data_IF_438043023189
#
_entry.id   IF_438043023189
#
_cell.length_a   1.000
_cell.length_b   1.000
_cell.length_c   1.000
_cell.angle_alpha   90.00
_cell.angle_beta   90.00
_cell.angle_gamma   90.00
#
_symmetry.space_group_name_H-M   'P 1'
#
loop_
_entity.id
_entity.type
_entity.pdbx_description
1 polymer ?
#
# COMPACT_ATOMS: atom_id res chain seq x y z
N UNK A 1 101.89 -7.60 26.75
CA UNK A 1 100.38 -7.61 27.36
C UNK A 1 99.50 -6.46 27.69
N UNK A 2 100.41 -5.03 27.57
CA UNK A 2 99.54 -3.61 28.24
C UNK A 2 99.38 -2.98 26.81
N UNK A 3 99.87 -3.53 25.78
CA UNK A 3 99.87 -2.74 24.59
C UNK A 3 98.71 -3.00 23.63
N UNK A 4 98.98 -4.26 23.44
CA UNK A 4 97.48 -5.31 23.22
C UNK A 4 96.06 -4.53 23.29
N UNK A 5 96.08 -4.41 24.63
CA UNK A 5 95.10 -4.18 25.77
C UNK A 5 94.85 -2.38 25.19
N UNK A 6 95.68 -1.58 24.83
CA UNK A 6 95.65 -0.48 24.35
C UNK A 6 95.34 0.03 23.00
N UNK A 7 95.85 -0.75 22.35
CA UNK A 7 94.96 -1.00 20.95
C UNK A 7 93.51 -1.61 20.61
N UNK A 8 93.68 -2.69 21.28
CA UNK A 8 92.09 -2.76 21.25
C UNK A 8 90.83 -1.84 22.08
N UNK A 9 91.29 -0.84 23.21
CA UNK A 9 90.38 -0.08 23.65
C UNK A 9 90.41 1.43 22.74
N UNK A 10 91.68 1.57 22.07
CA UNK A 10 91.60 2.44 21.03
C UNK A 10 90.77 2.51 19.89
N UNK A 11 90.64 0.97 19.05
CA UNK A 11 90.40 0.10 18.16
C UNK A 11 88.48 -0.08 18.85
N UNK A 12 87.56 -0.13 20.11
CA UNK A 12 86.90 0.18 20.26
C UNK A 12 86.25 1.64 20.62
N UNK A 13 87.06 2.53 21.16
CA UNK A 13 86.82 3.52 21.14
C UNK A 13 86.46 4.40 19.83
N UNK A 14 87.61 4.15 19.15
CA UNK A 14 87.46 4.80 17.18
C UNK A 14 86.15 4.32 16.64
N UNK A 15 86.01 3.00 16.32
CA UNK A 15 84.54 2.51 16.19
C UNK A 15 83.31 2.88 16.56
N UNK A 16 83.48 3.17 17.86
CA UNK A 16 81.92 3.73 18.73
C UNK A 16 81.73 5.06 18.67
N UNK A 17 83.10 5.68 18.71
CA UNK A 17 83.29 7.29 17.91
C UNK A 17 82.31 7.20 16.82
N UNK A 18 83.16 6.86 15.98
CA UNK A 18 82.75 7.08 14.45
C UNK A 18 81.13 6.23 14.24
N UNK A 19 80.74 5.13 14.87
CA UNK A 19 79.21 5.31 14.78
C UNK A 19 78.27 5.93 15.37
N UNK A 20 78.85 6.35 16.70
CA UNK A 20 77.74 7.62 17.28
C UNK A 20 78.13 8.82 16.41
N UNK A 21 79.20 9.42 15.75
CA UNK A 21 79.16 10.48 14.91
C UNK A 21 78.54 10.85 13.70
N UNK A 22 78.47 9.15 13.10
CA UNK A 22 77.69 9.07 11.85
C UNK A 22 75.82 9.02 12.23
N UNK A 23 75.63 8.52 13.12
CA UNK A 23 74.09 8.47 13.58
C UNK A 23 73.74 9.89 14.18
N UNK A 24 74.66 10.62 14.66
CA UNK A 24 74.46 12.39 15.11
C UNK A 24 74.36 12.82 13.57
N UNK A 25 75.41 12.96 12.93
CA UNK A 25 74.92 13.16 11.35
C UNK A 25 73.56 13.09 10.39
N UNK A 26 73.49 11.65 10.81
CA UNK A 26 72.69 10.95 10.02
C UNK A 26 70.97 11.14 10.66
N UNK A 27 70.75 11.60 11.64
CA UNK A 27 69.68 11.69 12.50
C UNK A 27 68.48 13.22 12.08
N UNK A 28 69.25 13.86 11.43
CA UNK A 28 68.41 15.02 10.33
C UNK A 28 67.88 14.52 9.35
N UNK A 29 68.66 13.64 8.67
CA UNK A 29 68.48 13.13 7.32
C UNK A 29 67.44 12.24 7.39
N UNK A 30 68.00 10.69 8.43
CA UNK A 30 66.80 9.62 8.62
C UNK A 30 65.32 10.48 9.12
N UNK A 31 65.33 11.33 10.44
CA UNK A 31 64.33 12.18 10.63
C UNK A 31 63.75 12.40 9.63
N UNK A 32 64.03 13.36 8.95
CA UNK A 32 63.51 14.15 7.76
C UNK A 32 62.56 13.05 6.57
N UNK A 33 63.95 11.95 6.22
CA UNK A 33 63.11 11.38 5.06
C UNK A 33 61.88 10.13 5.61
N UNK A 34 61.88 9.92 6.53
CA UNK A 34 60.92 9.23 7.68
C UNK A 34 59.43 9.76 7.92
N UNK A 35 59.94 11.24 8.37
CA UNK A 35 58.73 12.06 8.45
C UNK A 35 57.78 12.07 7.39
N UNK A 36 58.64 12.97 6.09
CA UNK A 36 58.14 13.15 4.78
C UNK A 36 57.39 11.81 4.22
N UNK A 37 58.04 10.26 3.96
CA UNK A 37 57.57 9.37 3.95
C UNK A 37 56.38 8.70 4.06
N UNK A 38 56.43 9.13 5.80
CA UNK A 38 54.78 9.09 6.63
C UNK A 38 53.83 9.87 6.18
N UNK A 39 54.24 11.24 6.28
CA UNK A 39 53.28 11.96 5.66
C UNK A 39 53.00 11.65 4.33
N UNK A 40 53.24 11.55 3.58
CA UNK A 40 52.85 11.72 2.00
C UNK A 40 51.91 10.12 1.69
N UNK A 41 52.71 9.41 2.64
CA UNK A 41 51.75 8.19 2.90
C UNK A 41 50.25 8.29 3.65
N UNK A 42 50.19 9.33 4.47
CA UNK A 42 48.77 9.40 5.15
C UNK A 42 48.43 10.36 4.26
N UNK A 43 48.30 11.39 3.82
CA UNK A 43 48.04 12.47 2.99
C UNK A 43 47.64 11.18 1.88
N UNK A 44 48.26 10.64 0.77
CA UNK A 44 47.89 9.91 0.12
C UNK A 44 46.28 8.58 0.48
N UNK A 45 46.96 8.11 1.51
CA UNK A 45 45.74 7.49 2.31
C UNK A 45 44.15 8.46 2.54
N UNK A 46 44.65 9.61 3.30
CA UNK A 46 43.13 10.82 3.44
C UNK A 46 42.47 10.94 1.65
N UNK A 47 43.19 11.23 1.29
CA UNK A 47 42.84 11.22 -0.33
C UNK A 47 42.09 10.39 -0.93
N UNK A 48 42.26 9.76 -1.06
CA UNK A 48 41.94 7.86 -1.05
C UNK A 48 40.55 7.64 -0.25
N UNK A 49 40.45 8.22 0.44
CA UNK A 49 39.74 7.72 1.57
C UNK A 49 38.60 8.73 1.02
N UNK A 50 39.04 9.72 0.91
CA UNK A 50 37.90 11.46 0.65
C UNK A 50 37.42 10.24 -0.58
N UNK A 51 38.20 10.02 -1.56
CA UNK A 51 37.65 9.77 -2.49
C UNK A 51 36.60 8.55 -2.93
N UNK A 52 37.18 7.38 -1.95
CA UNK A 52 35.95 6.44 -1.88
C UNK A 52 35.01 6.86 -0.82
N UNK A 53 34.87 7.70 0.06
CA UNK A 53 33.62 8.69 0.57
C UNK A 53 32.52 9.12 -0.30
N UNK A 54 33.42 9.94 -1.15
CA UNK A 54 32.44 11.04 -1.92
C UNK A 54 32.27 9.74 -3.17
N UNK A 55 32.67 8.68 -3.49
CA UNK A 55 31.98 7.48 -4.67
C UNK A 55 31.13 7.26 -4.08
N UNK A 56 31.52 6.84 -2.71
CA UNK A 56 30.42 5.93 -1.92
C UNK A 56 28.94 6.61 -1.61
N UNK A 57 28.98 8.04 -1.63
CA UNK A 57 28.12 9.08 -0.83
C UNK A 57 27.57 9.11 -2.80
N UNK A 58 27.84 9.47 -3.60
CA UNK A 58 27.59 9.23 -5.05
C UNK A 58 26.62 8.35 -5.27
N UNK A 59 27.41 7.01 -4.98
CA UNK A 59 25.98 5.43 -5.59
C UNK A 59 25.23 5.41 -4.38
N UNK A 60 25.01 6.00 -2.69
CA UNK A 60 23.96 5.86 -2.25
C UNK A 60 23.02 7.14 -2.73
N UNK A 61 23.51 8.09 -2.79
CA UNK A 61 22.64 8.97 -3.72
C UNK A 61 21.80 8.75 -5.51
N UNK A 62 22.44 7.83 -6.06
CA UNK A 62 22.17 7.12 -6.85
C UNK A 62 21.43 5.63 -6.49
N UNK A 63 20.98 4.95 -5.43
CA UNK A 63 20.54 4.43 -4.68
C UNK A 63 19.29 4.79 -4.58
N UNK A 64 19.21 5.99 -3.54
CA UNK A 64 18.61 6.58 -3.09
C UNK A 64 17.12 7.37 -4.20
N UNK A 65 17.69 8.21 -5.23
CA UNK A 65 17.00 8.25 -6.59
C UNK A 65 16.54 6.82 -6.92
N UNK A 66 16.85 6.10 -6.99
CA UNK A 66 16.38 4.45 -7.73
C UNK A 66 15.46 4.00 -6.97
N UNK A 67 15.53 3.97 -5.29
CA UNK A 67 14.21 3.55 -4.73
C UNK A 67 13.34 4.59 -5.17
N UNK A 68 13.65 5.77 -4.34
CA UNK A 68 12.43 6.96 -4.47
C UNK A 68 11.56 6.56 -5.75
N UNK A 69 12.29 6.46 -7.33
CA UNK A 69 11.80 6.41 -8.22
C UNK A 69 11.21 5.02 -8.60
N UNK A 70 11.47 4.22 -8.69
CA UNK A 70 10.46 2.85 -8.43
C UNK A 70 9.38 3.23 -7.28
N UNK A 71 9.84 3.38 -6.67
CA UNK A 71 8.31 3.75 -5.09
C UNK A 71 7.35 4.79 -5.59
N UNK A 72 7.85 5.66 -6.15
CA UNK A 72 7.11 7.06 -6.97
C UNK A 72 6.47 6.17 -8.17
N UNK A 73 7.02 5.64 -9.08
CA UNK A 73 6.47 4.85 -10.31
C UNK A 73 5.19 3.92 -9.71
N UNK A 74 5.65 2.72 -8.68
CA UNK A 74 4.38 1.71 -8.23
C UNK A 74 3.41 2.61 -7.91
N UNK A 75 3.51 3.71 -6.70
CA UNK A 75 2.63 4.24 -5.72
C UNK A 75 1.62 4.93 -7.26
N UNK A 76 2.53 5.56 -8.38
CA UNK A 76 1.59 6.28 -9.04
C UNK A 76 0.64 5.62 -10.07
N UNK A 77 1.07 3.65 -10.22
CA UNK A 77 0.39 2.74 -10.94
C UNK A 77 -0.76 2.36 -10.02
N UNK A 78 -0.22 2.22 -8.88
CA UNK A 78 -1.50 1.62 -7.72
C UNK A 78 -2.71 2.79 -7.31
N UNK A 79 -2.35 4.22 -7.87
CA UNK A 79 -3.05 5.26 -7.65
C UNK A 79 -3.94 5.19 -9.30
N UNK A 80 -3.18 4.79 -10.41
CA UNK A 80 -3.80 4.85 -11.43
C UNK A 80 -5.13 3.62 -11.40
N UNK A 81 -4.62 2.76 -10.88
CA UNK A 81 -5.56 1.39 -10.80
C UNK A 81 -6.64 1.48 -9.95
N UNK A 82 -6.44 2.27 -8.60
CA UNK A 82 -7.06 3.07 -7.37
C UNK A 82 -8.90 3.95 -8.18
N UNK A 83 -7.96 4.72 -9.25
CA UNK A 83 -8.72 5.42 -10.11
C UNK A 83 -9.78 4.56 -10.90
N UNK A 84 -9.19 3.70 -11.97
CA UNK A 84 -9.88 2.68 -12.73
C UNK A 84 -10.85 2.09 -12.01
N UNK A 85 -10.62 1.46 -10.50
CA UNK A 85 -11.07 0.72 -10.48
C UNK A 85 -12.41 1.20 -9.37
N UNK A 86 -12.00 2.60 -9.66
CA UNK A 86 -13.66 3.75 -8.97
C UNK A 86 -14.27 3.79 -9.86
N UNK A 87 -13.83 4.58 -10.87
CA UNK A 87 -14.37 4.62 -12.25
C UNK A 87 -15.54 3.52 -12.52
N UNK A 88 -14.95 2.03 -12.47
CA UNK A 88 -15.98 1.33 -12.99
C UNK A 88 -16.76 1.02 -12.19
N UNK A 89 -16.42 0.88 -10.57
CA UNK A 89 -17.70 0.77 -9.81
C UNK A 89 -18.44 1.97 -10.07
N UNK A 90 -18.29 3.17 -10.21
CA UNK A 90 -19.39 4.15 -10.70
C UNK A 90 -20.00 3.47 -11.66
N UNK A 91 -19.60 2.80 -12.65
CA UNK A 91 -20.28 2.74 -13.89
C UNK A 91 -21.15 1.22 -13.43
N UNK A 92 -20.66 0.79 -12.49
CA UNK A 92 -21.79 -0.69 -12.26
C UNK A 92 -22.80 -0.05 -11.12
N UNK A 93 -22.56 1.07 -10.58
CA UNK A 93 -23.39 1.67 -9.93
C UNK A 93 -24.41 2.62 -10.21
N UNK A 94 -24.44 3.44 -11.53
CA UNK A 94 -25.11 3.70 -12.40
C UNK A 94 -25.94 2.81 -13.11
N UNK A 95 -25.44 1.98 -13.76
CA UNK A 95 -26.45 1.11 -14.49
C UNK A 95 -27.27 -0.42 -13.48
N UNK A 96 -26.74 0.01 -11.90
CA UNK A 96 -27.47 -1.04 -11.18
C UNK A 96 -28.94 0.15 -10.66
N UNK A 97 -28.52 1.99 -10.87
CA UNK A 97 -29.83 2.35 -10.83
C UNK A 97 -30.96 1.89 -11.63
N UNK A 98 -31.05 1.49 -12.90
CA UNK A 98 -31.97 1.09 -13.59
C UNK A 98 -32.75 0.18 -13.17
N UNK A 99 -32.36 -0.34 -11.60
CA UNK A 99 -33.22 -1.42 -11.17
C UNK A 99 -34.51 -0.67 -9.90
N UNK A 100 -33.83 0.72 -9.93
CA UNK A 100 -34.67 1.40 -8.91
C UNK A 100 -36.37 1.64 -9.27
N UNK A 101 -36.85 1.36 -10.65
CA UNK A 101 -38.14 1.39 -10.59
C UNK A 101 -39.05 0.42 -9.92
N UNK A 102 -38.26 -1.37 -10.46
CA UNK A 102 -38.69 -2.42 -9.28
C UNK A 102 -38.54 -2.17 -7.96
N UNK A 103 -37.29 -1.35 -6.99
CA UNK A 103 -37.07 -1.22 -5.60
C UNK A 103 -38.55 -0.40 -5.84
N UNK A 104 -38.85 0.86 -6.36
CA UNK A 104 -40.15 1.80 -6.24
C UNK A 104 -41.30 0.97 -6.17
N UNK A 105 -41.65 0.04 -6.68
CA UNK A 105 -42.65 -0.70 -7.09
C UNK A 105 -42.73 -1.92 -5.90
N UNK A 106 -41.67 -2.64 -5.43
CA UNK A 106 -41.93 -2.83 -3.85
C UNK A 106 -42.13 -2.64 -2.70
N UNK A 107 -41.51 -1.29 -2.81
CA UNK A 107 -42.10 -0.45 -1.62
C UNK A 107 -43.20 0.11 -1.45
N UNK A 108 -43.91 0.31 -2.81
CA UNK A 108 -45.62 0.72 -2.69
C UNK A 108 -46.43 -1.13 -2.50
N UNK A 109 -45.84 -1.50 -3.11
CA UNK A 109 -46.49 -2.45 -3.27
C UNK A 109 -46.77 -3.67 -1.88
N UNK A 110 -47.70 -3.82 -1.49
CA UNK A 110 -48.10 -5.19 -0.66
C UNK A 110 -47.63 -7.13 -1.48
N UNK A 111 -46.25 -6.89 -1.68
CA UNK A 111 -45.93 -7.88 -2.32
C UNK A 111 -46.35 -9.65 -1.80
N UNK A 112 -46.83 -9.42 -0.86
CA UNK A 112 -47.30 -10.81 0.06
C UNK A 112 -49.04 -10.69 -0.57
N UNK A 113 -49.86 -9.71 -0.08
CA UNK A 113 -51.17 -9.87 -0.66
C UNK A 113 -51.08 -9.69 -2.55
N UNK A 114 -50.49 -9.85 -2.75
CA UNK A 114 -50.44 -9.50 -4.46
C UNK A 114 -50.11 -11.15 -4.86
N UNK A 115 -49.38 -12.11 -4.22
CA UNK A 115 -48.95 -13.35 -4.71
C UNK A 115 -50.13 -14.00 -4.07
N UNK A 116 -51.22 -13.70 -3.00
CA UNK A 116 -52.55 -14.51 -2.95
C UNK A 116 -53.02 -14.16 -3.60
N UNK A 117 -53.52 -12.94 -4.53
CA UNK A 117 -54.31 -13.04 -5.49
C UNK A 117 -53.99 -13.22 -6.86
N UNK A 118 -52.97 -13.99 -6.97
CA UNK A 118 -52.09 -14.02 -8.24
C UNK A 118 -53.06 -14.76 -9.15
N UNK A 119 -53.87 -15.29 -9.07
CA UNK A 119 -54.98 -15.74 -9.91
C UNK A 119 -56.12 -14.79 -10.32
N UNK A 120 -56.44 -13.83 -10.17
CA UNK A 120 -56.82 -12.73 -10.69
C UNK A 120 -56.58 -11.55 -11.87
N UNK A 121 -57.54 -11.86 -12.83
CA UNK A 121 -56.91 -11.75 -14.12
C UNK A 121 -56.52 -9.55 -14.49
N UNK A 122 -57.14 -9.09 -13.33
CA UNK A 122 -56.82 -7.76 -13.20
C UNK A 122 -55.47 -7.91 -12.51
N UNK A 123 -54.96 -8.42 -11.02
CA UNK A 123 -53.37 -8.35 -10.96
C UNK A 123 -52.70 -8.68 -11.48
N UNK A 124 -52.93 -9.78 -12.74
CA UNK A 124 -52.24 -10.32 -13.35
C UNK A 124 -51.71 -8.76 -14.53
N UNK A 125 -52.70 -8.44 -15.34
CA UNK A 125 -52.78 -7.25 -15.88
C UNK A 125 -51.90 -6.30 -15.44
N UNK A 126 -52.39 -5.84 -14.61
CA UNK A 126 -51.28 -4.78 -13.58
C UNK A 126 -49.94 -5.06 -13.24
N UNK A 127 -49.59 -6.69 -13.20
CA UNK A 127 -48.32 -6.97 -12.81
C UNK A 127 -47.55 -6.60 -14.65
N UNK A 128 -47.95 -7.22 -15.45
CA UNK A 128 -47.43 -7.44 -17.14
C UNK A 128 -47.42 -5.63 -17.13
N UNK A 129 -48.55 -4.72 -17.12
CA UNK A 129 -48.65 -3.91 -17.28
C UNK A 129 -46.87 -2.81 -16.53
N UNK A 130 -46.47 -3.25 -15.03
CA UNK A 130 -45.94 -2.24 -14.74
C UNK A 130 -44.26 -2.78 -14.92
N UNK A 131 -43.91 -4.51 -15.09
CA UNK A 131 -43.01 -5.47 -15.02
C UNK A 131 -42.39 -5.30 -16.37
N UNK A 132 -43.18 -6.21 -17.26
CA UNK A 132 -42.91 -5.91 -18.70
C UNK A 132 -41.91 -4.56 -19.07
N UNK A 133 -42.39 -3.24 -18.94
CA UNK A 133 -41.40 -2.12 -19.14
C UNK A 133 -40.10 -1.84 -18.53
N UNK A 134 -39.88 -2.81 -17.50
CA UNK A 134 -38.64 -2.44 -16.84
C UNK A 134 -37.82 -3.26 -17.32
N UNK A 135 -37.58 -4.31 -18.13
CA UNK A 135 -37.04 -4.95 -19.08
C UNK A 135 -36.12 -6.18 -17.71
N UNK A 136 -36.52 -6.85 -16.95
CA UNK A 136 -35.41 -6.75 -15.65
C UNK A 136 -34.60 -8.22 -16.84
N UNK A 137 -34.85 -8.78 -17.38
CA UNK A 137 -33.89 -10.16 -18.26
C UNK A 137 -32.74 -9.53 -18.89
N UNK A 138 -33.05 -8.28 -19.84
CA UNK A 138 -32.09 -7.69 -20.37
C UNK A 138 -31.32 -6.59 -19.55
N UNK A 139 -31.39 -6.45 -18.36
CA UNK A 139 -30.87 -5.43 -17.52
C UNK A 139 -29.59 -6.78 -16.28
N UNK A 140 -30.50 -7.61 -16.12
CA UNK A 140 -29.55 -9.00 -16.14
C UNK A 140 -28.68 -9.44 -16.95
N UNK A 141 -29.03 -9.45 -17.92
CA UNK A 141 -27.70 -10.11 -18.77
C UNK A 141 -26.66 -8.73 -19.10
N UNK A 142 -27.18 -7.65 -19.58
CA UNK A 142 -26.60 -6.03 -19.30
C UNK A 142 -25.43 -6.59 -17.94
N UNK A 143 -25.83 -6.44 -16.45
CA UNK A 143 -25.34 -6.07 -15.47
C UNK A 143 -24.18 -7.44 -15.64
N UNK A 144 -24.40 -8.62 -16.28
CA UNK A 144 -23.18 -10.07 -16.13
C UNK A 144 -21.86 -9.50 -16.80
N UNK A 145 -22.07 -8.20 -17.36
CA UNK A 145 -21.04 -7.92 -18.65
C UNK A 145 -19.88 -6.98 -17.74
N UNK A 146 -20.28 -6.37 -16.40
CA UNK A 146 -19.06 -5.46 -16.01
C UNK A 146 -18.53 -6.93 -14.78
N UNK A 147 -17.08 -6.43 -14.83
CA UNK A 147 -16.36 -7.02 -13.55
C UNK A 147 -16.47 -6.31 -12.38
N UNK A 148 -17.12 -7.28 -11.69
CA UNK A 148 -17.27 -6.62 -10.36
C UNK A 148 -15.97 -6.94 -9.40
N UNK A 149 -15.04 -7.85 -9.36
CA UNK A 149 -13.91 -8.53 -9.18
C UNK A 149 -12.66 -8.15 -9.02
N UNK A 150 -12.46 -7.63 -9.94
CA UNK A 150 -11.02 -6.50 -10.14
C UNK A 150 -10.91 -5.35 -9.20
N UNK A 151 -12.37 -4.84 -9.64
CA UNK A 151 -11.66 -3.49 -8.24
C UNK A 151 -11.64 -3.42 -6.79
N UNK A 152 -12.28 -4.85 -6.53
CA UNK A 152 -11.91 -4.98 -5.03
C UNK A 152 -10.62 -5.63 -4.50
N UNK A 153 -9.85 -5.64 -5.79
CA UNK A 153 -8.16 -5.73 -5.10
C UNK A 153 -7.57 -4.11 -4.78
N UNK A 154 -7.77 -3.57 -5.67
CA UNK A 154 -7.56 -1.80 -4.91
C UNK A 154 -8.38 -1.44 -4.09
N UNK A 155 -9.72 -1.40 -3.93
CA UNK A 155 -10.71 -0.63 -3.12
C UNK A 155 -10.57 -1.06 -1.19
N UNK A 156 -10.73 -0.59 -0.99
CA UNK A 156 -10.83 -0.86 0.67
C UNK A 156 -11.92 -2.02 0.84
N UNK A 157 -11.82 -2.48 1.62
CA UNK A 157 -12.66 -3.62 2.10
C UNK A 157 -14.06 -2.68 2.61
N UNK A 158 -13.97 -1.46 3.30
CA UNK A 158 -15.02 -0.72 3.99
C UNK A 158 -16.10 -0.14 2.62
N UNK A 159 -15.18 0.59 1.61
CA UNK A 159 -15.75 0.96 0.16
C UNK A 159 -16.61 -0.37 -0.63
N UNK A 160 -15.56 -1.60 -0.42
CA UNK A 160 -16.48 -2.56 -1.81
C UNK A 160 -17.69 -3.16 -0.83
N UNK A 161 -17.45 -3.29 0.58
CA UNK A 161 -19.03 -3.87 1.72
C UNK A 161 -20.19 -2.99 0.87
N UNK A 162 -20.02 -1.53 1.32
CA UNK A 162 -20.71 -0.44 0.91
C UNK A 162 -21.44 -0.51 -0.42
N UNK A 163 -20.86 -0.86 -1.49
CA UNK A 163 -21.04 -1.21 -3.21
C UNK A 163 -21.67 -2.70 -2.77
N UNK A 164 -21.33 -3.52 -2.32
CA UNK A 164 -22.00 -5.14 -2.30
C UNK A 164 -23.32 -5.22 -1.83
N UNK A 165 -23.61 -4.14 -0.73
CA UNK A 165 -24.77 -3.93 0.12
C UNK A 165 -26.10 -3.52 -1.01
N UNK A 166 -25.24 -2.48 -1.65
CA UNK A 166 -26.00 -1.49 -2.69
C UNK A 166 -26.71 -2.28 -3.71
N UNK A 167 -25.63 -3.33 -3.97
CA UNK A 167 -25.30 -4.29 -5.49
C UNK A 167 -26.70 -4.99 -5.35
N UNK A 168 -26.52 -6.00 -3.96
CA UNK A 168 -27.24 -6.90 -3.41
C UNK A 168 -28.59 -6.43 -3.50
N UNK A 169 -29.32 -4.75 -2.83
CA UNK A 169 -30.27 -4.47 -2.86
C UNK A 169 -31.10 -4.35 -4.05
N UNK A 170 -30.24 -3.73 -4.96
CA UNK A 170 -30.88 -3.36 -6.55
C UNK A 170 -31.21 -5.12 -7.49
N UNK A 171 -30.14 -6.15 -7.00
CA UNK A 171 -30.58 -7.29 -7.45
C UNK A 171 -31.50 -7.88 -6.96
N UNK A 172 -31.52 -8.14 -5.39
CA UNK A 172 -32.52 -8.81 -4.95
C UNK A 172 -34.27 -8.06 -5.52
N UNK A 173 -34.15 -6.66 -5.61
CA UNK A 173 -35.40 -6.27 -5.88
C UNK A 173 -36.00 -6.25 -7.33
N UNK A 174 -35.12 -6.27 -8.62
CA UNK A 174 -35.26 -6.82 -9.74
C UNK A 174 -35.65 -8.21 -9.65
N UNK A 175 -35.05 -9.67 -8.88
CA UNK A 175 -35.25 -10.36 -9.21
C UNK A 175 -36.80 -10.83 -8.50
N UNK A 176 -36.72 -10.30 -6.90
CA UNK A 176 -38.27 -10.42 -6.24
C UNK A 176 -39.35 -9.76 -7.38
N UNK A 177 -39.69 -8.85 -8.31
CA UNK A 177 -40.15 -8.10 -9.47
C UNK A 177 -40.42 -9.37 -10.40
N UNK A 178 -39.28 -9.97 -10.58
CA UNK A 178 -39.40 -11.09 -11.90
C UNK A 178 -39.97 -12.34 -11.14
N UNK A 179 -39.70 -12.80 -10.09
CA UNK A 179 -40.36 -13.71 -9.14
C UNK A 179 -41.97 -13.54 -9.46
N UNK A 180 -42.12 -12.55 -9.00
CA UNK A 180 -43.92 -12.18 -9.04
C UNK A 180 -44.69 -11.84 -10.78
N UNK A 181 -43.67 -11.81 -11.28
CA UNK A 181 -44.40 -12.24 -12.62
C UNK A 181 -44.52 -13.57 -13.18
N UNK A 182 -43.37 -14.37 -12.76
CA UNK A 182 -42.93 -15.97 -13.37
C UNK A 182 -43.81 -17.14 -12.25
N UNK A 183 -43.77 -16.81 -11.10
CA UNK A 183 -43.98 -17.84 -9.56
C UNK A 183 -44.25 -16.73 -8.59
N UNK A 184 -45.51 -15.76 -8.82
CA UNK A 184 -46.19 -15.43 -7.14
C UNK A 184 -46.31 -15.72 -6.09
N UNK A 185 -46.89 -16.94 -7.09
CA UNK A 185 -47.32 -17.45 -4.78
C UNK A 185 -46.05 -18.21 -4.10
N UNK A 186 -44.77 -18.15 -4.94
CA UNK A 186 -43.45 -18.97 -4.61
C UNK A 186 -42.80 -17.75 -3.93
N UNK A 187 -43.05 -16.69 -4.23
CA UNK A 187 -42.14 -15.46 -3.75
C UNK A 187 -41.27 -15.66 -2.23
N UNK A 188 -42.68 -15.50 -1.37
CA UNK A 188 -42.20 -15.21 0.00
C UNK A 188 -41.79 -16.51 0.35
N UNK A 189 -41.57 -17.84 -0.52
CA UNK A 189 -40.96 -19.04 -0.07
C UNK A 189 -39.29 -19.20 -0.18
N UNK A 190 -39.49 -18.00 -1.99
CA UNK A 190 -37.41 -18.07 -2.29
C UNK A 190 -36.35 -16.82 -2.02
N UNK A 191 -37.58 -15.65 -1.43
CA UNK A 191 -36.59 -14.58 -1.16
C UNK A 191 -36.75 -14.20 0.05
N UNK A 192 -35.56 -14.54 0.59
CA UNK A 192 -34.99 -14.93 2.15
C UNK A 192 -33.82 -13.30 1.82
N UNK A 193 -33.95 -12.47 2.73
CA UNK A 193 -33.41 -11.34 2.97
C UNK A 193 -32.51 -11.27 4.34
N UNK A 194 -32.13 -12.11 5.00
CA UNK A 194 -31.59 -12.23 6.02
C UNK A 194 -30.16 -12.16 5.67
N UNK A 195 -29.32 -12.71 4.86
CA UNK A 195 -27.94 -11.83 5.04
C UNK A 195 -27.76 -10.78 4.69
N UNK A 196 -28.66 -10.14 3.66
CA UNK A 196 -28.33 -8.33 3.00
C UNK A 196 -29.09 -7.87 4.43
N UNK A 197 -29.86 -8.04 5.37
CA UNK A 197 -30.33 -7.65 6.63
C UNK A 197 -28.80 -7.43 7.79
N UNK A 198 -28.13 -9.03 7.98
CA UNK A 198 -27.42 -8.96 8.23
C UNK A 198 -26.32 -7.95 7.72
N UNK A 199 -25.73 -7.85 6.74
CA UNK A 199 -24.41 -6.95 6.49
C UNK A 199 -25.49 -5.56 6.79
N UNK A 200 -26.18 -5.34 6.47
CA UNK A 200 -26.53 -3.75 7.07
C UNK A 200 -26.69 -3.30 7.96
N UNK A 201 -27.06 -4.10 9.59
CA UNK A 201 -26.95 -4.05 11.02
C UNK A 201 -25.34 -4.37 10.92
N UNK A 202 -24.86 -4.67 10.43
CA UNK A 202 -23.12 -4.99 10.82
C UNK A 202 -22.42 -4.01 10.57
N UNK A 203 -22.99 -2.97 9.04
CA UNK A 203 -22.30 -1.86 8.90
C UNK A 203 -22.99 -0.38 9.31
N UNK A 204 -24.64 -0.57 9.49
CA UNK A 204 -25.45 0.39 10.63
C UNK A 204 -25.97 -0.13 11.79
N UNK A 205 -25.34 -0.44 12.58
CA UNK A 205 -25.88 -0.89 14.21
C UNK A 205 -26.92 -0.23 14.22
N UNK A 206 -27.29 0.92 13.88
CA UNK A 206 -28.72 1.83 14.48
C UNK A 206 -29.76 1.21 13.41
N UNK A 207 -29.83 0.65 12.14
CA UNK A 207 -30.65 0.00 11.25
C UNK A 207 -31.23 -0.99 12.25
N UNK A 208 -31.09 -1.81 12.95
CA UNK A 208 -31.22 -2.88 13.83
C UNK A 208 -33.22 -2.52 14.46
N UNK A 209 -33.45 -1.63 14.71
CA UNK A 209 -34.75 -1.20 15.09
C UNK A 209 -35.56 -1.12 14.67
N UNK A 210 -35.21 -0.65 13.18
CA UNK A 210 -36.33 -0.27 11.72
C UNK A 210 -36.57 -2.19 11.10
N UNK A 211 -35.53 -2.71 11.62
CA UNK A 211 -35.84 -4.35 10.74
C UNK A 211 -36.71 -5.33 11.90
N UNK A 212 -36.26 -4.73 13.45
CA UNK A 212 -37.32 -5.36 13.77
C UNK A 212 -38.99 -4.96 13.97
N UNK A 213 -38.46 -3.69 13.30
CA UNK A 213 -40.14 -3.19 13.44
C UNK A 213 -40.87 -3.22 11.78
N UNK A 214 -40.07 -3.33 10.65
CA UNK A 214 -40.57 -3.19 9.83
C UNK A 214 -40.40 -4.88 8.56
N UNK A 215 -39.90 -5.31 9.41
CA UNK A 215 -39.20 -6.72 8.96
C UNK A 215 -38.37 -6.51 7.80
N UNK A 216 -37.78 -7.78 7.23
CA UNK A 216 -37.31 -7.88 6.47
C UNK A 216 -36.91 -7.11 5.11
N UNK A 217 -38.33 -6.67 4.24
CA UNK A 217 -38.37 -6.23 3.43
C UNK A 217 -38.03 -4.65 3.74
N UNK A 218 -37.48 -4.50 4.99
CA UNK A 218 -37.19 -2.94 5.16
C UNK A 218 -35.94 -2.44 4.44
N UNK A 219 -35.17 -3.69 4.20
CA UNK A 219 -33.98 -3.51 3.36
C UNK A 219 -34.06 -3.06 1.94
N UNK A 220 -34.93 -3.15 1.64
CA UNK A 220 -34.99 -1.66 0.03
C UNK A 220 -35.42 0.01 0.67
N UNK A 221 -35.81 0.41 1.56
CA UNK A 221 -35.75 1.72 2.28
C UNK A 221 -34.34 2.26 2.13
N UNK A 222 -33.01 1.33 2.50
CA UNK A 222 -31.70 1.90 2.41
C UNK A 222 -31.25 1.84 1.02
N UNK A 223 -32.20 1.90 -0.31
CA UNK A 223 -31.47 1.86 -1.16
C UNK A 223 -30.69 3.12 -1.67
N UNK A 224 -31.68 4.11 -1.54
CA UNK A 224 -30.85 5.99 -1.41
C UNK A 224 -30.17 5.96 -0.66
N UNK A 225 -29.91 5.40 0.79
CA UNK A 225 -28.76 5.50 1.49
C UNK A 225 -27.57 4.60 1.18
N UNK A 226 -27.41 3.95 0.82
CA UNK A 226 -26.03 3.05 0.09
C UNK A 226 -25.83 3.74 -1.59
N UNK A 227 -26.71 3.94 -1.95
CA UNK A 227 -26.40 4.80 -3.64
C UNK A 227 -25.44 5.91 -3.10
N UNK A 228 -25.78 7.07 -2.37
CA UNK A 228 -25.05 8.01 -1.81
C UNK A 228 -23.75 7.59 -1.18
N UNK A 229 -24.03 6.41 -0.33
CA UNK A 229 -22.87 6.20 0.33
C UNK A 229 -21.98 5.46 -0.35
N UNK A 230 -22.02 5.11 -1.33
CA UNK A 230 -20.89 4.40 -2.16
C UNK A 230 -20.16 5.32 -2.94
N UNK A 231 -20.68 6.33 -3.66
CA UNK A 231 -20.24 7.86 -4.16
C UNK A 231 -19.03 8.07 -2.83
N UNK A 232 -19.57 8.85 -1.33
CA UNK A 232 -18.82 8.97 -0.67
C UNK A 232 -17.77 8.33 -0.29
N UNK A 233 -17.89 7.22 0.02
CA UNK A 233 -16.55 5.96 -0.04
C UNK A 233 -15.58 6.55 -0.98
N UNK A 234 -16.13 5.94 -2.19
CA UNK A 234 -15.39 6.62 -3.34
C UNK A 234 -14.27 7.63 -3.28
N UNK A 235 -15.16 9.02 -2.97
CA UNK A 235 -14.79 10.41 -2.84
C UNK A 235 -13.50 9.94 -1.58
N UNK A 236 -13.50 9.47 -0.82
CA UNK A 236 -13.01 9.62 0.48
C UNK A 236 -11.87 8.55 0.01
N UNK A 237 -12.08 7.70 -0.66
CA UNK A 237 -10.99 6.49 -0.65
C UNK A 237 -10.01 7.38 -1.78
N UNK A 238 -10.59 8.05 -2.90
CA UNK A 238 -9.44 8.33 -4.02
C UNK A 238 -8.69 10.00 -3.53
N UNK A 239 -9.33 10.89 -2.82
CA UNK A 239 -8.95 12.05 -2.31
C UNK A 239 -8.50 12.65 -1.04
N UNK A 240 -9.16 11.92 0.06
CA UNK A 240 -8.40 11.40 1.19
C UNK A 240 -8.17 12.89 2.03
N UNK A 241 -9.15 13.15 2.69
CA UNK A 241 -8.20 14.64 3.59
C UNK A 241 -6.88 14.66 4.45
N UNK A 242 -6.32 13.11 4.03
CA UNK A 242 -5.15 12.69 4.75
C UNK A 242 -3.79 12.31 4.14
N UNK A 243 -3.70 13.16 2.94
CA UNK A 243 -2.74 12.78 1.89
C UNK A 243 -1.47 13.48 2.70
N UNK A 244 -1.69 14.32 3.50
CA UNK A 244 -0.27 14.78 4.14
C UNK A 244 0.32 13.67 4.94
N UNK A 245 -0.56 13.04 6.16
CA UNK A 245 -0.52 11.85 6.80
C UNK A 245 0.37 10.60 6.43
N UNK A 246 -0.06 10.39 5.45
CA UNK A 246 0.76 9.26 4.37
C UNK A 246 1.72 9.36 3.75
N UNK A 247 2.13 11.10 3.18
CA UNK A 247 2.94 11.24 2.60
C UNK A 247 4.08 11.26 3.79
N UNK A 248 3.75 11.91 5.01
CA UNK A 248 4.77 12.01 6.21
C UNK A 248 5.30 10.32 6.30
N UNK A 249 4.04 9.42 6.27
CA UNK A 249 4.14 7.81 6.90
C UNK A 249 5.42 7.56 5.86
N UNK A 250 5.21 7.95 4.55
CA UNK A 250 5.80 6.94 3.37
C UNK A 250 7.39 7.64 3.39
N UNK A 251 7.15 8.96 4.12
CA UNK A 251 8.70 9.77 4.24
C UNK A 251 9.66 8.95 5.51
N UNK A 252 8.82 9.05 6.49
CA UNK A 252 9.21 8.01 7.41
C UNK A 252 10.03 6.99 7.44
N UNK A 253 8.75 6.19 6.56
CA UNK A 253 9.29 4.51 6.17
C UNK A 253 10.24 4.49 5.19
N UNK A 254 10.69 5.12 4.00
CA UNK A 254 11.43 5.37 3.40
C UNK A 254 13.40 5.79 3.81
N UNK A 255 13.27 6.35 5.06
CA UNK A 255 14.07 6.63 5.66
C UNK A 255 15.04 5.33 6.63
N UNK A 256 13.70 4.52 6.96
CA UNK A 256 14.11 2.94 7.46
C UNK A 256 14.63 2.00 6.81
N UNK A 257 13.98 2.31 5.60
CA UNK A 257 14.54 1.19 4.58
C UNK A 257 15.52 1.35 3.68
N UNK A 258 15.67 2.73 4.15
CA UNK A 258 17.59 3.29 3.23
C UNK A 258 18.20 2.83 4.35
N UNK A 259 17.90 2.97 6.08
CA UNK A 259 19.13 2.83 6.85
C UNK A 259 18.79 0.73 6.97
N UNK A 260 18.06 0.31 6.71
CA UNK A 260 18.23 -0.81 6.46
C UNK A 260 18.94 -1.50 5.56
N UNK A 261 19.10 -0.77 4.37
CA UNK A 261 20.00 -1.14 3.19
C UNK A 261 21.34 -1.21 3.54
N UNK A 262 21.37 0.24 4.07
CA UNK A 262 22.60 0.58 4.75
C UNK A 262 23.61 -0.39 5.53
N UNK A 263 22.48 -1.17 6.42
CA UNK A 263 23.39 -2.25 7.11
C UNK A 263 23.50 -3.10 6.69
N UNK A 264 22.64 -3.74 5.35
CA UNK A 264 23.02 -4.88 4.63
C UNK A 264 24.09 -5.10 3.71
N UNK A 265 24.67 -4.11 3.68
CA UNK A 265 25.67 -3.32 2.34
C UNK A 265 26.58 -3.47 3.41
N UNK A 266 26.72 -2.74 4.68
CA UNK A 266 27.68 -3.03 5.64
C UNK A 266 27.91 -4.63 6.03
N UNK A 267 26.88 -5.40 6.40
CA UNK A 267 26.86 -6.84 6.80
C UNK A 267 27.39 -7.75 5.52
N UNK A 268 27.30 -7.50 4.59
CA UNK A 268 27.68 -7.84 3.42
C UNK A 268 29.49 -7.49 3.55
N UNK A 269 29.77 -6.34 3.78
CA UNK A 269 31.16 -6.06 3.43
C UNK A 269 31.96 -7.08 4.43
N UNK A 270 31.18 -6.89 5.76
CA UNK A 270 32.21 -7.34 6.72
C UNK A 270 32.39 -9.21 6.29
N UNK A 271 31.58 -9.80 5.53
CA UNK A 271 31.35 -11.08 5.05
C UNK A 271 32.65 -11.55 3.86
N UNK A 272 32.76 -9.96 3.56
CA UNK A 272 34.39 -9.99 2.17
C UNK A 272 35.24 -10.03 2.96
N UNK A 273 35.16 -9.32 4.04
CA UNK A 273 36.71 -9.48 4.98
C UNK A 273 37.57 -8.09 5.04
N UNK A 274 36.44 -7.13 5.10
CA UNK A 274 36.39 -5.69 5.68
C UNK A 274 36.43 -5.53 6.93
N UNK A 275 37.97 -5.19 7.95
CA UNK A 275 37.69 -5.09 9.23
C UNK A 275 37.06 -4.12 9.79
N UNK A 276 36.28 -4.29 10.25
CA UNK A 276 35.26 -3.14 11.34
C UNK A 276 35.96 -1.65 11.80
N UNK A 277 37.54 -1.98 11.85
CA UNK A 277 38.35 -0.89 12.11
C UNK A 277 38.55 0.01 10.88
N UNK A 278 37.88 0.08 9.26
CA UNK A 278 38.21 0.13 8.51
C UNK A 278 36.89 0.74 7.94
N UNK A 279 35.52 0.10 8.84
CA UNK A 279 34.06 1.00 8.89
C UNK A 279 34.11 1.94 9.47
N UNK A 280 34.32 3.31 8.60
CA UNK A 280 33.10 4.81 9.45
C UNK A 280 32.18 4.30 9.96
N UNK A 281 32.08 4.07 11.54
CA UNK A 281 30.98 4.20 12.60
C UNK A 281 30.53 5.47 12.61
N UNK A 282 29.82 6.18 11.77
CA UNK A 282 28.72 7.27 12.12
C UNK A 282 27.35 6.93 13.13
N UNK A 283 28.04 6.96 14.00
CA UNK A 283 26.72 7.58 15.16
C UNK A 283 26.32 8.62 14.55
N UNK A 284 25.04 8.16 13.93
CA UNK A 284 24.45 9.24 13.66
C UNK A 284 23.44 9.73 15.30
N UNK A 285 23.86 11.13 15.58
CA UNK A 285 23.15 11.46 16.61
C UNK A 285 22.06 12.23 16.42
N UNK A 286 20.66 11.52 16.74
CA UNK A 286 19.43 12.54 16.60
C UNK A 286 18.73 12.65 15.52
#
# INVERSE_FOLDING_TARGET
>A
MIDEFLKWIVGVVTSVGFLTLIGYLMRNSIGRFFTKSIEYRFEKKIERFKSDIREGEKELEQVRSYLSSIRSGRDTVLQGKKFAAAESLIQVRQFLYEFNMAITYIKMLKIDELSKKSGDHKVKGFLDAIIKPIKIDEKLEGYKKFDTTTPKLYLSDRTVTVFEIYESIMLCGGITIKFLDIAPDQVSDFMTYESLVKKIIEFIPSSKDGFETYGDNYVFYWSDYFYKEVLKQLRNELIGDSNMAKDTELAAKLAIDFRDAQQIVKESLGKYGLSEELMNSNKVRG
#
